data_IF_119317288280
#
_entry.id   IF_119317288280
#
_cell.length_a   1.000
_cell.length_b   1.000
_cell.length_c   1.000
_cell.angle_alpha   90.00
_cell.angle_beta   90.00
_cell.angle_gamma   90.00
#
_symmetry.space_group_name_H-M   'P 1'
#
loop_
_entity.id
_entity.type
_entity.pdbx_description
1 polymer ?
#
# COMPACT_ATOMS: atom_id res chain seq x y z
N UNK A 1 39.36 -30.13 -8.65
CA UNK A 1 41.15 -29.21 -8.60
C UNK A 1 40.81 -27.79 -8.32
N UNK A 2 41.88 -27.78 -7.44
CA UNK A 2 41.99 -26.11 -6.71
C UNK A 2 41.37 -25.29 -6.41
N UNK A 3 41.32 -24.18 -5.52
CA UNK A 3 42.01 -24.46 -4.13
C UNK A 3 41.79 -23.46 -3.12
N UNK A 4 41.80 -23.65 -1.78
CA UNK A 4 41.63 -22.96 -0.64
C UNK A 4 41.68 -21.13 -0.75
N UNK A 5 41.63 -20.23 0.09
CA UNK A 5 41.77 -19.56 0.26
C UNK A 5 40.80 -18.70 1.96
N UNK A 6 41.77 -19.21 2.82
CA UNK A 6 41.24 -18.67 4.54
C UNK A 6 41.36 -17.03 4.68
N UNK A 7 40.13 -16.65 4.98
CA UNK A 7 41.21 -14.80 5.71
C UNK A 7 39.73 -14.38 6.36
N UNK A 8 39.22 -14.39 7.50
CA UNK A 8 39.66 -13.21 8.68
C UNK A 8 38.80 -11.63 8.42
N UNK A 9 38.28 -11.96 9.32
CA UNK A 9 37.27 -10.47 9.66
C UNK A 9 38.19 -9.43 9.57
N UNK A 10 37.65 -7.81 9.06
CA UNK A 10 37.27 -6.66 9.52
C UNK A 10 35.91 -6.27 9.93
N UNK A 11 36.53 -5.56 11.65
CA UNK A 11 35.47 -4.43 11.56
C UNK A 11 35.47 -3.92 10.70
N UNK A 12 34.31 -3.03 10.80
CA UNK A 12 34.29 -1.43 9.52
C UNK A 12 34.04 -0.67 11.05
N UNK A 13 34.69 0.17 11.49
CA UNK A 13 34.52 1.80 11.98
C UNK A 13 34.46 2.16 11.19
N UNK A 14 33.91 3.64 11.41
CA UNK A 14 33.74 4.95 10.59
C UNK A 14 32.17 4.71 9.85
N UNK A 15 31.36 5.99 9.93
CA UNK A 15 31.45 7.04 10.40
C UNK A 15 29.60 7.85 10.82
N UNK A 16 29.28 8.83 11.64
CA UNK A 16 29.59 10.18 11.38
C UNK A 16 29.01 10.79 12.70
N UNK A 17 29.40 12.13 13.46
CA UNK A 17 29.08 13.29 13.73
C UNK A 17 27.77 13.17 14.67
N UNK A 18 27.69 14.08 16.03
CA UNK A 18 27.12 15.12 16.00
C UNK A 18 27.33 15.19 17.83
N UNK A 19 28.51 15.77 18.28
CA UNK A 19 28.72 16.54 19.62
C UNK A 19 29.30 17.59 19.35
N UNK A 20 28.87 18.79 19.29
CA UNK A 20 29.70 20.10 19.38
C UNK A 20 29.43 20.33 20.61
N UNK A 21 30.25 21.12 21.43
CA UNK A 21 29.83 21.95 22.44
C UNK A 21 30.45 21.92 24.05
N UNK A 22 31.38 21.48 24.00
CA UNK A 22 31.70 21.72 25.91
C UNK A 22 33.10 21.55 26.33
N UNK A 23 34.59 22.22 25.67
CA UNK A 23 35.54 22.45 26.02
C UNK A 23 36.23 23.42 25.84
N UNK A 24 35.87 24.40 25.76
CA UNK A 24 36.70 26.24 26.34
C UNK A 24 37.43 26.39 27.07
N UNK A 25 38.58 27.06 26.89
CA UNK A 25 39.83 27.37 27.97
C UNK A 25 40.67 26.07 28.72
N UNK A 26 41.93 25.94 28.21
CA UNK A 26 43.20 26.16 28.78
C UNK A 26 44.10 27.08 27.99
N UNK A 27 45.01 27.73 28.61
CA UNK A 27 45.82 28.24 27.82
C UNK A 27 46.12 30.07 28.00
N UNK A 28 46.75 30.12 28.91
CA UNK A 28 47.68 31.53 28.86
C UNK A 28 48.75 31.37 30.02
N UNK A 29 49.58 30.92 29.34
CA UNK A 29 51.39 31.37 30.08
C UNK A 29 51.71 32.80 29.53
N UNK A 30 51.88 33.32 31.04
CA UNK A 30 52.47 34.42 30.70
C UNK A 30 54.40 34.54 30.78
N UNK A 31 54.89 34.58 29.98
CA UNK A 31 55.94 35.00 29.98
C UNK A 31 56.05 36.28 30.62
N UNK A 32 57.27 36.45 31.17
CA UNK A 32 58.16 37.84 31.49
C UNK A 32 58.95 37.51 32.53
N UNK A 33 60.28 37.80 32.42
CA UNK A 33 61.52 37.76 33.01
C UNK A 33 62.14 39.21 33.21
N UNK A 34 62.34 39.62 34.48
CA UNK A 34 63.33 40.58 34.45
C UNK A 34 63.90 41.16 36.11
N UNK A 35 65.09 41.41 35.50
CA UNK A 35 66.12 41.10 36.60
C UNK A 35 66.49 42.30 37.94
N UNK A 36 66.83 41.78 38.72
CA UNK A 36 68.02 42.25 39.47
C UNK A 36 67.89 42.60 40.79
N UNK A 37 68.52 43.43 41.96
CA UNK A 37 68.49 42.76 43.37
C UNK A 37 68.64 43.22 44.51
N UNK A 38 68.28 43.14 45.96
CA UNK A 38 68.96 43.29 47.25
C UNK A 38 68.22 43.96 47.96
N UNK A 39 67.87 44.07 49.35
CA UNK A 39 67.98 44.83 50.77
C UNK A 39 67.24 44.03 51.48
N UNK A 40 68.29 43.78 52.64
CA UNK A 40 67.86 42.65 53.91
C UNK A 40 66.63 44.04 54.51
N UNK A 41 66.34 43.30 55.44
CA UNK A 41 65.54 44.23 56.76
C UNK A 41 64.48 42.95 57.44
N UNK A 42 64.70 42.43 58.60
CA UNK A 42 63.62 43.39 59.86
C UNK A 42 62.78 41.65 59.83
N UNK A 43 63.35 40.76 60.33
CA UNK A 43 62.01 40.23 61.84
C UNK A 43 62.10 41.37 62.91
N UNK A 44 60.53 41.26 62.67
CA UNK A 44 60.22 42.39 64.06
C UNK A 44 59.15 41.60 65.12
N UNK A 45 59.72 40.42 65.66
CA UNK A 45 58.33 40.16 66.56
C UNK A 45 58.43 41.35 67.80
N UNK A 46 56.68 41.42 67.92
CA UNK A 46 56.10 42.62 68.95
C UNK A 46 55.78 41.54 69.98
N UNK A 47 56.68 41.44 70.93
CA UNK A 47 56.09 41.29 72.33
C UNK A 47 55.82 42.31 73.65
N UNK A 48 54.27 41.77 73.41
CA UNK A 48 53.38 42.97 74.95
C UNK A 48 54.30 42.64 76.05
N UNK A 49 54.37 43.68 76.81
CA UNK A 49 55.04 43.68 78.39
C UNK A 49 54.56 42.76 79.34
N UNK A 50 53.47 41.75 79.20
CA UNK A 50 52.74 41.05 79.88
C UNK A 50 52.49 39.37 79.45
N UNK A 51 53.72 38.66 78.97
CA UNK A 51 54.21 37.59 79.33
C UNK A 51 53.69 36.40 79.07
N UNK A 52 52.25 36.95 77.76
CA UNK A 52 51.48 35.74 77.89
C UNK A 52 50.99 35.33 75.94
N UNK A 53 51.59 34.11 75.97
CA UNK A 53 51.78 33.98 74.46
C UNK A 53 50.24 33.69 73.82
N UNK A 54 49.39 34.26 72.83
CA UNK A 54 48.01 34.64 72.36
C UNK A 54 48.16 34.28 71.21
N UNK A 55 49.37 33.84 70.21
CA UNK A 55 49.70 33.55 68.92
C UNK A 55 48.93 31.81 68.29
N UNK A 56 48.66 31.34 69.41
CA UNK A 56 48.83 29.06 68.83
C UNK A 56 47.53 28.79 68.64
N UNK A 57 46.66 29.32 69.27
CA UNK A 57 45.02 28.94 69.29
C UNK A 57 44.54 29.63 67.83
N UNK A 58 44.43 30.08 67.68
CA UNK A 58 43.84 30.62 66.11
C UNK A 58 44.01 30.04 64.30
N UNK A 59 44.94 30.04 64.73
CA UNK A 59 45.64 28.87 63.32
C UNK A 59 45.10 27.86 63.48
N UNK A 60 44.57 26.64 64.23
CA UNK A 60 45.00 25.39 64.17
C UNK A 60 42.72 25.81 64.24
N UNK A 61 42.10 26.10 64.12
CA UNK A 61 40.56 26.23 64.07
C UNK A 61 40.22 26.64 62.50
N UNK A 62 41.27 27.46 61.78
CA UNK A 62 40.59 27.88 60.31
C UNK A 62 40.73 27.16 59.52
N UNK A 63 41.99 25.90 59.75
CA UNK A 63 41.97 24.76 58.65
C UNK A 63 40.95 23.66 58.96
N UNK A 64 40.53 23.81 60.01
CA UNK A 64 39.16 22.49 60.13
C UNK A 64 37.91 23.04 59.73
N UNK A 65 37.35 24.38 59.61
CA UNK A 65 36.78 25.18 59.29
C UNK A 65 36.84 24.81 58.01
N UNK A 66 37.36 25.32 57.07
CA UNK A 66 37.49 25.25 55.32
C UNK A 66 36.98 23.75 55.01
N UNK A 67 37.72 22.71 55.78
CA UNK A 67 37.64 21.08 55.44
C UNK A 67 35.93 21.13 55.49
N UNK A 68 35.27 21.52 56.68
CA UNK A 68 34.10 21.48 57.10
C UNK A 68 33.16 21.78 55.66
N UNK A 69 33.46 23.06 55.67
CA UNK A 69 32.53 23.72 54.36
C UNK A 69 32.41 23.26 52.89
N UNK A 70 34.04 22.59 52.63
CA UNK A 70 34.20 21.97 51.56
C UNK A 70 33.26 20.39 51.68
N UNK A 71 33.23 19.77 52.17
CA UNK A 71 32.32 18.76 52.86
C UNK A 71 31.23 18.86 52.42
N UNK A 72 30.54 19.50 53.05
CA UNK A 72 29.16 20.05 52.93
C UNK A 72 28.81 20.67 51.77
N UNK A 73 29.35 21.08 50.88
CA UNK A 73 29.28 21.37 49.52
C UNK A 73 29.42 20.30 48.60
N UNK A 74 30.18 19.36 48.82
CA UNK A 74 30.13 18.24 48.62
C UNK A 74 29.36 17.07 48.45
N UNK A 75 28.60 17.25 49.43
CA UNK A 75 27.83 16.43 50.00
C UNK A 75 25.89 16.84 49.56
N UNK A 76 26.18 18.46 49.47
CA UNK A 76 25.18 19.15 48.70
C UNK A 76 25.44 18.78 47.01
N UNK A 77 26.31 18.75 46.79
CA UNK A 77 26.72 18.33 45.63
C UNK A 77 26.20 16.39 44.90
N UNK A 78 26.48 16.15 45.44
CA UNK A 78 25.99 14.80 45.99
C UNK A 78 24.63 14.45 46.11
N UNK A 79 23.70 15.24 47.01
CA UNK A 79 22.29 14.82 47.03
C UNK A 79 21.70 15.58 45.38
N UNK A 80 22.18 17.12 44.96
CA UNK A 80 21.62 17.13 44.06
C UNK A 80 21.80 16.83 43.00
N UNK A 81 22.88 15.76 42.35
CA UNK A 81 22.65 14.84 41.65
C UNK A 81 21.96 13.63 41.80
N UNK A 82 22.13 13.00 42.92
CA UNK A 82 21.19 12.31 43.78
C UNK A 82 19.44 12.26 43.10
N UNK A 83 19.20 14.01 43.60
CA UNK A 83 17.74 14.15 43.44
C UNK A 83 17.35 14.11 41.47
N UNK A 84 18.67 14.67 41.03
CA UNK A 84 18.30 14.52 40.00
C UNK A 84 18.60 13.57 38.62
N UNK A 85 19.58 12.12 39.33
CA UNK A 85 19.16 11.12 38.73
C UNK A 85 17.89 10.32 39.19
N UNK A 86 17.45 10.66 40.19
CA UNK A 86 15.75 10.54 40.61
C UNK A 86 14.79 10.86 40.12
N UNK A 87 15.27 12.47 39.52
CA UNK A 87 13.89 12.87 38.59
C UNK A 87 14.21 12.13 37.11
N UNK A 88 15.39 12.12 37.19
CA UNK A 88 15.24 11.14 35.24
C UNK A 88 15.06 9.71 35.42
N UNK A 89 14.91 9.06 36.69
CA UNK A 89 14.12 7.69 36.40
C UNK A 89 13.04 7.65 36.81
N UNK A 90 12.01 8.71 37.68
CA UNK A 90 10.84 8.87 37.21
C UNK A 90 10.33 9.43 36.50
N UNK A 91 10.90 10.58 35.59
CA UNK A 91 10.26 10.85 34.54
C UNK A 91 10.46 9.64 33.50
N UNK A 92 11.54 9.53 33.46
CA UNK A 92 11.43 8.03 32.32
C UNK A 92 11.11 6.72 32.32
N UNK A 93 9.99 6.81 33.79
CA UNK A 93 9.35 5.66 34.33
C UNK A 93 10.55 4.49 34.53
N UNK A 94 11.61 4.32 34.88
CA UNK A 94 12.11 3.43 34.83
C UNK A 94 12.14 2.77 36.39
N UNK A 95 11.49 3.28 36.84
CA UNK A 95 11.07 2.57 38.41
C UNK A 95 10.43 1.89 38.74
N UNK A 96 8.88 2.01 38.23
CA UNK A 96 7.87 0.78 37.88
C UNK A 96 7.81 0.12 37.23
N UNK A 97 8.46 -0.01 36.34
CA UNK A 97 8.92 -0.68 35.11
C UNK A 97 8.10 0.14 34.06
N UNK A 98 8.20 -0.43 32.64
CA UNK A 98 7.64 0.31 31.44
C UNK A 98 6.26 -0.67 32.02
N UNK A 99 5.21 0.00 32.75
CA UNK A 99 3.96 -0.44 32.89
C UNK A 99 3.65 -1.36 32.59
N UNK A 100 3.78 -1.15 30.99
CA UNK A 100 3.17 -2.42 29.86
C UNK A 100 4.67 -3.16 29.50
N UNK A 101 5.28 -3.52 29.53
CA UNK A 101 6.70 -4.30 29.35
C UNK A 101 7.24 -5.01 30.29
N UNK A 102 7.18 -6.36 29.61
CA UNK A 102 7.78 -7.34 30.54
C UNK A 102 8.91 -8.42 29.53
N UNK A 103 10.26 -8.65 30.01
CA UNK A 103 11.47 -9.19 29.15
C UNK A 103 10.70 -10.85 29.51
N UNK A 104 10.58 -12.30 28.99
CA UNK A 104 10.65 -13.41 29.01
C UNK A 104 11.62 -14.32 28.02
N UNK A 105 13.00 -14.13 29.25
CA UNK A 105 14.41 -14.81 28.87
C UNK A 105 13.98 -16.16 28.52
N UNK A 106 13.15 -16.65 28.90
CA UNK A 106 12.77 -18.23 28.77
C UNK A 106 12.47 -18.45 27.56
N UNK A 107 11.76 -17.37 26.92
CA UNK A 107 10.77 -17.73 25.74
C UNK A 107 11.80 -16.76 24.58
N UNK A 108 12.54 -16.17 24.73
CA UNK A 108 13.20 -14.79 23.78
C UNK A 108 12.06 -13.80 23.47
N UNK A 109 11.28 -13.86 24.50
CA UNK A 109 10.21 -12.71 24.23
C UNK A 109 10.02 -11.48 25.06
N UNK A 110 8.99 -10.53 24.33
CA UNK A 110 8.98 -9.64 24.96
C UNK A 110 7.33 -9.24 24.86
N UNK A 111 7.29 -9.04 26.40
CA UNK A 111 5.32 -9.30 26.17
C UNK A 111 5.34 -7.90 27.10
N UNK A 112 3.94 -7.34 26.07
CA UNK A 112 3.47 -5.80 25.91
C UNK A 112 2.09 -6.12 27.11
N UNK A 113 1.79 -5.16 27.95
CA UNK A 113 0.55 -5.09 28.51
C UNK A 113 -0.12 -3.90 28.01
N UNK A 114 -1.78 -4.23 27.47
CA UNK A 114 -2.64 -2.73 27.68
C UNK A 114 -1.65 -2.50 26.60
N UNK A 115 -2.32 -0.70 26.12
CA UNK A 115 -2.31 -0.56 24.72
C UNK A 115 -0.57 0.52 24.44
N UNK A 116 -0.14 -0.25 23.74
CA UNK A 116 1.17 0.13 23.35
C UNK A 116 1.46 0.95 21.99
N UNK A 117 1.91 2.35 22.30
CA UNK A 117 1.72 2.54 20.74
C UNK A 117 3.77 2.11 20.13
N UNK A 118 3.64 1.76 19.17
CA UNK A 118 5.11 1.46 18.54
C UNK A 118 4.58 2.15 17.02
N UNK A 119 5.99 2.87 16.69
CA UNK A 119 5.33 3.45 15.24
C UNK A 119 6.34 2.58 14.48
N UNK A 120 7.24 1.72 14.82
CA UNK A 120 8.15 0.94 13.47
C UNK A 120 8.59 -0.35 14.60
N UNK A 121 8.18 -1.93 13.98
CA UNK A 121 8.45 -2.78 14.73
C UNK A 121 9.15 -3.82 13.74
N UNK A 122 10.45 -3.74 14.13
CA UNK A 122 11.54 -4.55 13.17
C UNK A 122 11.77 -5.89 13.92
N UNK A 123 10.95 -7.50 13.51
CA UNK A 123 10.99 -8.47 13.86
C UNK A 123 11.18 -9.35 12.49
N UNK A 124 12.08 -10.18 13.49
CA UNK A 124 13.51 -11.01 12.75
C UNK A 124 12.84 -12.48 11.82
N UNK A 125 11.94 -12.85 12.58
CA UNK A 125 11.00 -14.12 12.64
C UNK A 125 9.72 -13.97 12.52
N UNK A 126 9.11 -12.60 11.88
CA UNK A 126 8.14 -12.20 11.48
C UNK A 126 6.72 -12.64 12.33
N UNK A 127 6.82 -13.15 13.65
CA UNK A 127 5.83 -13.57 14.35
C UNK A 127 5.08 -12.92 15.46
N UNK A 128 3.97 -12.12 15.06
CA UNK A 128 3.35 -11.58 16.04
C UNK A 128 1.85 -11.97 16.48
N UNK A 129 1.94 -12.75 17.55
CA UNK A 129 0.91 -13.15 18.17
C UNK A 129 0.64 -12.73 19.59
N UNK A 130 -0.68 -12.98 19.93
CA UNK A 130 -1.53 -12.90 21.07
C UNK A 130 -1.15 -13.76 21.72
N UNK A 131 -2.05 -13.78 23.38
CA UNK A 131 -2.09 -15.41 24.25
C UNK A 131 -3.28 -15.95 23.66
N UNK A 132 -3.46 -17.08 24.28
CA UNK A 132 -4.43 -18.30 23.70
C UNK A 132 -5.57 -17.10 24.51
N UNK A 133 -6.54 -17.59 23.24
CA UNK A 133 -7.82 -16.90 23.92
C UNK A 133 -8.50 -15.05 24.08
N UNK A 134 -6.77 -14.01 23.55
CA UNK A 134 -7.63 -13.22 23.62
C UNK A 134 -6.96 -12.73 22.77
N UNK A 135 -7.46 -11.57 22.07
CA UNK A 135 -7.04 -11.33 20.49
C UNK A 135 -6.35 -10.18 20.90
N UNK A 136 -5.25 -9.87 19.36
CA UNK A 136 -4.63 -9.05 19.69
C UNK A 136 -5.36 -8.24 18.19
N UNK A 137 -5.00 -6.52 18.65
CA UNK A 137 -5.96 -5.19 17.95
C UNK A 137 -4.81 -4.84 17.64
N UNK A 138 -4.72 -4.49 16.20
CA UNK A 138 -3.60 -3.60 15.56
C UNK A 138 -4.23 -1.90 14.91
N UNK A 139 -4.46 -1.04 15.74
CA UNK A 139 -4.86 -0.03 14.92
C UNK A 139 -4.31 1.14 14.83
N UNK A 140 -4.33 1.83 13.96
CA UNK A 140 -4.14 3.24 13.16
C UNK A 140 -4.62 4.16 13.31
N UNK A 141 -4.39 5.46 14.73
CA UNK A 141 -5.34 6.51 14.58
C UNK A 141 -5.89 7.62 13.18
N UNK A 142 -4.62 7.37 12.38
CA UNK A 142 -4.62 8.28 11.13
C UNK A 142 -3.88 7.74 10.27
N UNK A 143 -3.21 6.43 10.25
CA UNK A 143 -2.32 5.97 9.37
C UNK A 143 -2.86 4.61 8.39
N UNK A 144 -1.67 4.36 7.79
CA UNK A 144 -1.85 2.83 6.99
C UNK A 144 -1.19 1.66 8.16
N UNK A 145 -1.67 0.52 8.51
CA UNK A 145 -0.81 -0.71 8.96
C UNK A 145 -0.38 -0.99 7.92
N UNK A 146 1.17 -1.16 7.61
CA UNK A 146 2.10 -1.79 6.75
C UNK A 146 2.90 -2.77 6.96
N UNK A 147 2.31 -3.98 6.80
CA UNK A 147 3.55 -4.91 7.04
C UNK A 147 4.10 -5.26 5.58
N UNK A 148 5.98 -5.18 5.80
CA UNK A 148 6.73 -5.08 4.84
C UNK A 148 7.61 -6.75 5.26
N UNK A 149 7.65 -7.51 4.40
CA UNK A 149 8.51 -8.25 4.49
C UNK A 149 9.84 -8.43 4.01
N UNK A 150 11.20 -8.00 4.57
CA UNK A 150 12.43 -8.02 4.24
C UNK A 150 13.10 -9.68 4.09
N UNK A 151 12.75 -9.66 2.61
CA UNK A 151 13.93 -11.10 2.58
C UNK A 151 15.34 -10.70 2.10
N UNK A 152 15.98 -11.63 2.49
CA UNK A 152 17.73 -10.97 2.39
C UNK A 152 18.60 -10.56 0.71
N UNK A 153 17.22 -11.02 -0.04
CA UNK A 153 17.94 -11.19 -1.31
C UNK A 153 17.05 -9.38 -1.55
N UNK A 154 16.34 -8.61 -1.57
CA UNK A 154 16.03 -7.14 -1.29
C UNK A 154 15.02 -7.41 -2.82
N UNK A 155 14.35 -8.73 -2.94
CA UNK A 155 13.61 -9.06 -4.49
C UNK A 155 12.30 -9.32 -4.41
N UNK A 156 11.98 -8.90 -3.49
CA UNK A 156 10.01 -9.42 -3.07
C UNK A 156 9.44 -8.26 -2.25
N UNK A 157 8.57 -7.07 -2.51
CA UNK A 157 7.94 -6.02 -1.69
C UNK A 157 6.96 -6.68 -1.47
N UNK A 158 6.92 -7.98 -0.68
CA UNK A 158 5.69 -8.72 -0.41
C UNK A 158 5.18 -7.87 0.92
N UNK A 159 3.93 -7.29 0.48
CA UNK A 159 3.69 -6.10 1.47
C UNK A 159 2.13 -6.32 1.53
N UNK A 160 1.24 -6.30 2.96
CA UNK A 160 0.29 -5.92 3.49
C UNK A 160 -0.11 -4.54 4.09
N UNK A 161 -1.07 -3.91 3.15
CA UNK A 161 -1.52 -2.21 3.54
C UNK A 161 -2.62 -2.57 3.76
N UNK A 162 -3.15 -2.15 5.45
CA UNK A 162 -4.39 -2.07 5.57
C UNK A 162 -4.65 -0.45 5.74
N UNK A 163 -5.70 0.14 5.53
CA UNK A 163 -5.95 1.56 5.42
C UNK A 163 -7.58 1.72 5.27
N UNK A 164 -7.63 2.81 5.36
CA UNK A 164 -9.05 3.55 5.34
C UNK A 164 -9.73 3.14 3.97
N UNK A 165 -9.10 2.71 2.69
CA UNK A 165 -9.73 2.32 1.01
C UNK A 165 -9.48 1.13 1.16
N UNK A 166 -8.83 0.51 1.97
CA UNK A 166 -9.62 -1.45 2.08
C UNK A 166 -7.85 -1.96 2.10
N UNK A 167 -7.66 -3.21 1.83
CA UNK A 167 -6.79 -4.10 2.25
C UNK A 167 -6.04 -4.33 0.96
N UNK A 168 -5.32 -4.22 0.91
CA UNK A 168 -4.14 -4.49 -0.68
C UNK A 168 -3.10 -5.68 0.42
N UNK A 169 -3.19 -6.67 -0.65
CA UNK A 169 -1.36 -7.47 -0.67
C UNK A 169 -1.06 -7.59 -1.69
N UNK A 170 0.06 -7.09 -1.97
CA UNK A 170 1.53 -7.07 -2.93
C UNK A 170 2.93 -8.39 -2.38
N UNK A 171 2.82 -8.53 -3.99
CA UNK A 171 4.06 -9.91 -3.82
C UNK A 171 3.68 -10.93 -3.06
N UNK A 172 3.08 -11.37 -3.78
CA UNK A 172 2.62 -13.00 -2.92
C UNK A 172 2.15 -13.86 -4.07
N UNK A 173 2.57 -15.06 -4.33
CA UNK A 173 2.40 -16.12 -5.01
C UNK A 173 1.08 -16.35 -5.03
N UNK A 174 0.32 -16.78 -3.56
CA UNK A 174 -1.03 -16.98 -3.34
C UNK A 174 -1.26 -16.18 -2.03
N UNK A 175 -2.89 -15.79 -1.82
CA UNK A 175 -3.16 -15.63 -1.02
C UNK A 175 -4.64 -16.83 -0.44
N UNK A 176 -4.64 -16.93 0.79
CA UNK A 176 -5.20 -17.50 1.62
C UNK A 176 -5.81 -17.40 2.91
N UNK A 177 -7.65 -17.27 2.92
CA UNK A 177 -8.16 -16.89 4.08
C UNK A 177 -8.89 -17.67 5.06
N UNK A 178 -8.23 -18.62 5.75
CA UNK A 178 -8.66 -19.07 6.90
C UNK A 178 -9.51 -19.77 7.54
N UNK A 179 -10.42 -20.09 8.17
CA UNK A 179 -11.54 -19.52 9.24
C UNK A 179 -10.63 -19.99 10.54
N UNK A 180 -10.43 -19.73 11.78
CA UNK A 180 -9.76 -19.70 12.77
C UNK A 180 -10.07 -21.35 13.71
N UNK A 181 -11.21 -21.16 13.42
CA UNK A 181 -12.00 -22.56 14.65
C UNK A 181 -11.50 -23.79 13.87
N UNK A 182 -12.35 -23.52 12.68
CA UNK A 182 -12.32 -24.61 11.88
C UNK A 182 -11.01 -25.39 10.83
N UNK A 183 -10.37 -24.54 10.55
CA UNK A 183 -8.66 -24.29 9.77
C UNK A 183 -9.02 -23.85 8.64
N UNK A 184 -10.58 -24.43 8.00
CA UNK A 184 -10.87 -24.27 6.10
C UNK A 184 -10.99 -23.06 5.98
N UNK A 185 -10.53 -23.50 4.50
CA UNK A 185 -9.79 -22.11 3.10
C UNK A 185 -11.13 -21.47 3.13
N UNK A 186 -11.41 -20.73 3.55
CA UNK A 186 -12.47 -19.64 3.01
C UNK A 186 -12.33 -18.85 1.44
N UNK A 187 -11.06 -18.83 1.48
CA UNK A 187 -10.81 -18.07 -0.22
C UNK A 187 -9.26 -18.16 0.01
N UNK A 188 -9.28 -18.61 -1.46
CA UNK A 188 -8.32 -19.03 -1.93
C UNK A 188 -7.70 -18.23 -3.43
N UNK A 189 -6.77 -17.74 -3.33
CA UNK A 189 -6.49 -16.88 -5.15
C UNK A 189 -6.06 -18.74 -5.71
N UNK A 190 -5.22 -19.40 -5.53
CA UNK A 190 -5.38 -20.71 -6.48
C UNK A 190 -6.67 -21.07 -6.59
N UNK A 191 -7.62 -21.15 -5.75
CA UNK A 191 -8.72 -21.77 -6.54
C UNK A 191 -9.86 -20.79 -6.69
N UNK A 192 -9.60 -19.99 -7.92
CA UNK A 192 -10.76 -19.15 -8.67
C UNK A 192 -12.19 -19.44 -8.44
N UNK A 193 -12.77 -20.11 -7.61
CA UNK A 193 -14.09 -20.61 -7.32
C UNK A 193 -14.34 -19.71 -6.16
N UNK A 194 -15.28 -18.56 -6.36
CA UNK A 194 -15.60 -17.59 -5.68
C UNK A 194 -17.25 -18.09 -5.54
N UNK A 195 -17.69 -18.22 -4.12
CA UNK A 195 -18.64 -18.10 -3.73
C UNK A 195 -19.27 -16.57 -3.43
N UNK A 196 -20.40 -16.21 -4.12
CA UNK A 196 -20.81 -14.78 -3.46
C UNK A 196 -22.14 -14.88 -2.85
N UNK A 197 -22.05 -14.91 -1.74
CA UNK A 197 -22.67 -14.63 -0.84
C UNK A 197 -23.74 -13.84 -1.07
N UNK A 198 -23.45 -12.09 -1.36
CA UNK A 198 -23.95 -11.13 -1.70
C UNK A 198 -23.99 -10.58 -3.16
N UNK A 199 -25.00 -9.79 -3.53
CA UNK A 199 -25.27 -9.21 -4.89
C UNK A 199 -23.85 -8.43 -5.31
N UNK A 200 -22.96 -8.64 -6.08
CA UNK A 200 -21.88 -7.67 -6.97
C UNK A 200 -22.68 -7.20 -7.47
N UNK A 201 -21.90 -5.16 -7.63
CA UNK A 201 -22.33 -4.34 -8.41
C UNK A 201 -21.60 -4.30 -9.81
N UNK A 202 -20.70 -4.95 -9.65
CA UNK A 202 -19.23 -4.56 -10.46
C UNK A 202 -18.75 -6.12 -10.57
N UNK A 203 -18.58 -6.78 -11.44
CA UNK A 203 -17.66 -8.07 -11.67
C UNK A 203 -17.30 -7.83 -13.20
N UNK A 204 -15.75 -8.05 -12.66
CA UNK A 204 -14.93 -8.25 -13.87
C UNK A 204 -14.26 -9.61 -13.44
N UNK A 205 -14.66 -10.31 -14.40
CA UNK A 205 -14.34 -11.92 -14.39
C UNK A 205 -14.02 -12.43 -16.11
N UNK A 206 -13.48 -13.56 -16.42
CA UNK A 206 -13.04 -14.12 -17.41
C UNK A 206 -13.56 -14.96 -18.08
N UNK A 207 -14.38 -15.77 -16.97
CA UNK A 207 -16.03 -16.64 -17.39
C UNK A 207 -16.34 -16.55 -16.05
N UNK A 208 -17.96 -16.28 -16.25
CA UNK A 208 -19.17 -16.64 -15.44
C UNK A 208 -20.07 -17.62 -15.38
N UNK A 209 -20.11 -18.77 -14.57
CA UNK A 209 -20.76 -19.72 -14.25
C UNK A 209 -22.20 -19.53 -13.45
N UNK A 210 -23.48 -19.16 -13.99
CA UNK A 210 -24.54 -18.53 -12.98
C UNK A 210 -25.87 -19.50 -13.70
N UNK A 211 -27.01 -19.56 -12.92
CA UNK A 211 -28.10 -19.93 -12.88
C UNK A 211 -28.79 -18.25 -13.90
N UNK A 212 -28.71 -17.42 -13.41
CA UNK A 212 -28.93 -15.90 -13.68
C UNK A 212 -28.04 -14.70 -13.32
N UNK A 213 -28.24 -13.83 -14.68
CA UNK A 213 -27.83 -12.30 -14.41
C UNK A 213 -28.92 -11.45 -14.70
N UNK A 214 -29.11 -10.47 -13.58
CA UNK A 214 -29.83 -9.38 -13.63
C UNK A 214 -29.72 -8.30 -13.35
N UNK A 215 -29.69 -7.29 -13.66
CA UNK A 215 -29.69 -6.18 -12.83
C UNK A 215 -30.95 -5.68 -11.67
N UNK A 216 -30.81 -4.85 -11.06
CA UNK A 216 -31.77 -4.24 -10.20
C UNK A 216 -33.03 -3.49 -11.05
N UNK A 217 -34.12 -2.95 -10.88
CA UNK A 217 -35.34 -2.22 -11.35
C UNK A 217 -34.86 -1.05 -11.87
N UNK A 218 -34.31 -0.75 -11.54
CA UNK A 218 -34.06 0.88 -11.73
C UNK A 218 -32.80 1.19 -12.50
N UNK A 219 -31.88 0.11 -12.82
CA UNK A 219 -30.97 0.04 -13.38
C UNK A 219 -30.65 -0.97 -14.16
N UNK A 220 -29.70 -0.50 -15.33
CA UNK A 220 -29.58 -1.14 -16.45
C UNK A 220 -28.42 -2.09 -16.47
N UNK A 221 -28.36 -3.05 -17.21
CA UNK A 221 -27.40 -4.16 -17.08
C UNK A 221 -26.33 -4.06 -18.39
N UNK A 222 -25.09 -3.72 -17.77
CA UNK A 222 -24.20 -3.60 -19.25
C UNK A 222 -23.27 -4.80 -18.84
N UNK A 223 -23.02 -5.46 -20.21
CA UNK A 223 -22.16 -6.48 -20.43
C UNK A 223 -20.84 -6.04 -21.62
N UNK A 224 -19.87 -5.90 -20.83
CA UNK A 224 -19.11 -5.33 -21.75
C UNK A 224 -17.36 -6.57 -22.09
N UNK A 225 -16.98 -6.69 -23.04
CA UNK A 225 -15.56 -7.32 -23.23
C UNK A 225 -15.25 -6.65 -24.42
N UNK A 226 -13.58 -7.05 -24.32
CA UNK A 226 -12.78 -5.84 -24.89
C UNK A 226 -12.41 -6.75 -26.04
N UNK A 227 -12.75 -8.19 -25.90
CA UNK A 227 -12.74 -8.78 -27.47
C UNK A 227 -13.81 -9.45 -27.74
N UNK A 228 -14.89 -10.38 -26.50
CA UNK A 228 -15.61 -11.43 -27.24
C UNK A 228 -16.55 -11.47 -25.82
N UNK A 229 -17.87 -11.70 -25.87
CA UNK A 229 -19.20 -12.04 -25.29
C UNK A 229 -19.70 -13.31 -25.65
N UNK A 230 -19.45 -14.20 -24.99
CA UNK A 230 -20.54 -15.72 -25.43
C UNK A 230 -21.49 -16.32 -24.46
N UNK A 231 -22.29 -15.87 -24.57
CA UNK A 231 -23.42 -16.52 -23.68
C UNK A 231 -24.27 -17.92 -24.29
N UNK A 232 -23.35 -18.45 -23.35
CA UNK A 232 -24.26 -20.30 -23.67
C UNK A 232 -24.60 -20.74 -22.17
N UNK A 233 -25.45 -21.29 -22.40
CA UNK A 233 -26.34 -22.62 -21.60
C UNK A 233 -26.68 -23.68 -21.77
N UNK A 234 -26.88 -24.52 -20.99
CA UNK A 234 -26.82 -25.67 -21.15
C UNK A 234 -28.05 -26.24 -21.95
N UNK A 235 -29.29 -25.88 -21.81
CA UNK A 235 -30.77 -25.71 -21.88
C UNK A 235 -30.98 -24.69 -23.36
N UNK A 236 -29.76 -23.54 -23.61
CA UNK A 236 -30.27 -22.63 -24.07
C UNK A 236 -30.33 -21.49 -23.21
N UNK A 237 -30.11 -19.62 -24.05
CA UNK A 237 -30.47 -18.69 -22.87
C UNK A 237 -31.52 -17.97 -23.57
N UNK A 238 -32.14 -17.49 -22.26
CA UNK A 238 -33.17 -16.73 -22.36
C UNK A 238 -33.04 -15.27 -21.46
N UNK A 239 -33.29 -14.15 -22.73
CA UNK A 239 -32.95 -12.60 -22.19
C UNK A 239 -34.54 -12.22 -22.23
N UNK A 240 -34.77 -11.27 -21.34
CA UNK A 240 -35.93 -10.67 -21.24
C UNK A 240 -35.38 -8.97 -20.86
N UNK A 241 -35.23 -8.10 -21.49
CA UNK A 241 -35.26 -6.77 -20.79
C UNK A 241 -36.54 -5.77 -21.84
N UNK A 242 -36.97 -4.82 -20.99
CA UNK A 242 -37.57 -3.35 -21.59
C UNK A 242 -37.28 -3.27 -22.96
N UNK A 243 -35.67 -2.78 -22.68
CA UNK A 243 -35.25 -2.64 -24.35
C UNK A 243 -33.60 -2.99 -23.85
N UNK A 244 -33.29 -4.06 -25.24
CA UNK A 244 -31.83 -4.60 -25.46
C UNK A 244 -31.41 -3.83 -26.18
N UNK A 245 -30.08 -3.18 -26.39
CA UNK A 245 -29.51 -2.66 -27.09
C UNK A 245 -28.14 -3.51 -27.53
N UNK A 246 -27.64 -3.89 -28.39
CA UNK A 246 -26.29 -4.70 -28.96
C UNK A 246 -25.62 -3.60 -29.59
N UNK A 247 -24.69 -3.14 -29.43
CA UNK A 247 -23.47 -2.88 -30.49
C UNK A 247 -22.12 -3.35 -30.32
N UNK A 248 -21.51 -3.70 -31.59
CA UNK A 248 -20.13 -4.29 -32.02
C UNK A 248 -19.45 -2.96 -32.95
N UNK A 249 -17.56 -3.11 -32.59
CA UNK A 249 -16.87 -2.47 -33.49
C UNK A 249 -17.03 -2.69 -35.01
N UNK A 250 -17.11 -4.05 -35.03
CA UNK A 250 -17.31 -4.40 -36.29
C UNK A 250 -18.98 -5.15 -37.21
N UNK A 251 -19.27 -5.96 -36.68
CA UNK A 251 -20.00 -6.92 -37.52
C UNK A 251 -20.77 -7.79 -36.19
N UNK A 252 -22.42 -8.26 -36.16
CA UNK A 252 -22.98 -8.49 -35.62
C UNK A 252 -23.56 -10.16 -36.04
N UNK A 253 -23.07 -11.36 -35.28
CA UNK A 253 -23.50 -12.55 -36.27
C UNK A 253 -24.52 -13.29 -35.09
N UNK A 254 -25.48 -12.84 -36.28
CA UNK A 254 -26.88 -14.08 -35.67
C UNK A 254 -26.84 -14.60 -36.75
N UNK A 255 -26.73 -16.09 -35.81
CA UNK A 255 -26.27 -17.94 -36.32
C UNK A 255 -27.42 -18.83 -35.32
N UNK A 256 -28.04 -19.29 -36.42
CA UNK A 256 -28.89 -20.45 -35.38
C UNK A 256 -28.30 -21.98 -36.76
N UNK A 257 -28.35 -22.97 -35.84
CA UNK A 257 -27.69 -24.03 -35.97
C UNK A 257 -27.98 -25.40 -37.03
N UNK A 258 -29.48 -24.94 -36.10
CA UNK A 258 -30.76 -26.39 -36.47
C UNK A 258 -31.92 -25.25 -36.18
N UNK A 259 -32.26 -24.33 -36.80
CA UNK A 259 -33.42 -23.70 -36.73
C UNK A 259 -33.56 -22.51 -37.50
N UNK A 260 -34.33 -21.67 -37.29
CA UNK A 260 -34.78 -20.48 -37.28
C UNK A 260 -34.49 -19.24 -36.86
N UNK A 261 -33.96 -17.94 -37.80
CA UNK A 261 -33.57 -16.61 -36.54
C UNK A 261 -34.93 -15.65 -36.28
N UNK A 262 -36.09 -15.56 -35.92
CA UNK A 262 -36.90 -15.15 -35.92
C UNK A 262 -37.22 -13.56 -35.35
N UNK A 263 -37.18 -12.82 -35.81
CA UNK A 263 -37.25 -11.61 -35.31
C UNK A 263 -38.72 -10.84 -35.37
N UNK A 264 -39.25 -10.70 -34.60
CA UNK A 264 -40.95 -10.05 -34.73
C UNK A 264 -41.30 -8.77 -33.47
N UNK A 265 -41.49 -7.90 -34.26
CA UNK A 265 -41.96 -7.08 -33.21
C UNK A 265 -43.14 -6.40 -33.62
N UNK A 266 -43.98 -6.19 -32.50
CA UNK A 266 -45.32 -5.48 -32.42
C UNK A 266 -45.90 -4.22 -33.68
N UNK A 267 -44.46 -3.80 -33.79
CA UNK A 267 -44.65 -2.64 -34.97
C UNK A 267 -44.36 -2.62 -35.86
N UNK A 268 -43.53 -4.16 -35.94
CA UNK A 268 -42.82 -4.49 -37.25
C UNK A 268 -41.29 -4.48 -36.93
N UNK A 269 -40.25 -4.91 -37.92
CA UNK A 269 -38.95 -4.84 -37.41
C UNK A 269 -38.43 -3.72 -38.68
N UNK A 270 -37.27 -2.82 -37.99
CA UNK A 270 -37.15 -1.51 -38.51
C UNK A 270 -35.58 -1.75 -38.88
N UNK A 271 -35.34 -1.70 -40.75
CA UNK A 271 -34.06 -1.51 -40.94
C UNK A 271 -33.53 -0.12 -40.70
N UNK A 272 -32.31 0.19 -40.15
CA UNK A 272 -31.38 1.68 -41.09
C UNK A 272 -30.97 1.42 -42.39
N UNK A 273 -31.39 2.05 -43.34
CA UNK A 273 -31.40 1.59 -44.59
C UNK A 273 -29.97 2.64 -44.86
N UNK A 274 -29.78 3.71 -44.02
CA UNK A 274 -28.83 4.92 -44.58
C UNK A 274 -27.45 4.40 -45.11
N UNK A 275 -27.58 3.00 -43.97
CA UNK A 275 -25.84 2.30 -44.34
C UNK A 275 -25.82 0.74 -45.08
N UNK A 276 -27.07 0.64 -45.79
CA UNK A 276 -27.37 -0.43 -46.82
C UNK A 276 -26.58 0.06 -48.36
N UNK A 277 -25.68 -0.44 -49.08
CA UNK A 277 -24.95 -0.43 -49.83
C UNK A 277 -26.56 -0.56 -50.97
N UNK A 278 -25.78 0.86 -52.09
CA UNK A 278 -26.50 1.25 -52.84
C UNK A 278 -26.27 0.45 -54.36
N UNK A 279 -27.10 -0.54 -54.75
CA UNK A 279 -26.75 -1.53 -56.20
C UNK A 279 -26.95 -0.36 -57.55
N UNK A 280 -26.10 -0.43 -58.44
CA UNK A 280 -26.68 0.39 -59.66
C UNK A 280 -27.30 -0.14 -60.38
N UNK A 281 -28.73 -0.15 -60.94
CA UNK A 281 -29.31 -0.95 -62.15
C UNK A 281 -28.28 -0.34 -63.49
N UNK A 282 -28.33 -1.53 -64.26
CA UNK A 282 -27.78 -1.59 -65.30
C UNK A 282 -27.97 -0.44 -66.20
N UNK A 283 -29.64 -0.15 -66.42
CA UNK A 283 -29.79 0.96 -66.87
C UNK A 283 -29.80 2.37 -66.21
N UNK A 284 -28.66 3.59 -66.33
CA UNK A 284 -29.31 4.32 -65.59
C UNK A 284 -30.27 5.56 -66.86
N UNK A 285 -31.14 5.29 -66.78
CA UNK A 285 -31.90 6.43 -67.25
C UNK A 285 -32.93 7.22 -66.15
N UNK A 286 -32.77 8.47 -66.20
CA UNK A 286 -34.17 9.32 -65.45
C UNK A 286 -33.25 9.51 -63.43
N UNK A 287 -34.66 10.41 -62.96
CA UNK A 287 -34.15 10.46 -61.82
C UNK A 287 -34.50 9.37 -60.68
N UNK A 288 -34.11 9.35 -59.54
CA UNK A 288 -34.46 8.28 -58.59
C UNK A 288 -34.89 8.60 -57.56
N UNK A 289 -36.59 8.11 -57.87
CA UNK A 289 -37.70 8.74 -56.77
C UNK A 289 -37.69 7.24 -55.91
N UNK A 290 -37.34 6.12 -56.04
CA UNK A 290 -37.74 5.12 -55.05
C UNK A 290 -36.51 4.03 -54.84
N UNK A 291 -35.98 3.25 -53.69
CA UNK A 291 -35.84 2.20 -53.78
C UNK A 291 -36.46 0.79 -53.18
N UNK A 292 -35.95 -0.15 -53.51
CA UNK A 292 -36.67 -1.73 -53.85
C UNK A 292 -35.03 -1.91 -52.92
N UNK A 293 -35.63 -2.42 -51.40
CA UNK A 293 -34.15 -3.65 -50.76
C UNK A 293 -34.56 -4.89 -51.33
N UNK A 294 -33.37 -5.51 -51.23
CA UNK A 294 -33.06 -7.06 -52.16
C UNK A 294 -31.84 -7.56 -51.71
N UNK A 295 -32.40 -9.26 -51.07
CA UNK A 295 -31.24 -9.95 -50.33
C UNK A 295 -30.37 -10.76 -51.12
N UNK A 296 -29.01 -10.73 -50.45
CA UNK A 296 -28.61 -11.86 -51.27
C UNK A 296 -28.14 -13.51 -51.27
N UNK A 297 -28.93 -14.12 -51.55
CA UNK A 297 -28.81 -15.46 -51.10
C UNK A 297 -27.85 -15.97 -51.73
N UNK A 298 -27.21 -16.94 -51.10
CA UNK A 298 -27.95 -17.38 -49.56
C UNK A 298 -26.91 -16.64 -48.38
N UNK A 299 -26.60 -15.68 -48.63
CA UNK A 299 -25.80 -15.53 -47.54
C UNK A 299 -26.67 -14.01 -46.53
N UNK A 300 -27.76 -13.67 -47.09
CA UNK A 300 -28.80 -12.94 -46.19
C UNK A 300 -28.17 -11.40 -46.13
N UNK A 301 -27.07 -11.08 -46.97
CA UNK A 301 -26.60 -9.62 -46.98
C UNK A 301 -27.62 -8.94 -47.77
N UNK A 302 -28.04 -7.41 -47.21
CA UNK A 302 -28.79 -6.69 -47.90
C UNK A 302 -28.51 -5.61 -48.39
N UNK A 303 -29.05 -5.18 -49.56
CA UNK A 303 -28.82 -3.86 -50.49
C UNK A 303 -29.73 -3.24 -51.33
N UNK A 304 -29.64 -2.19 -51.65
CA UNK A 304 -30.78 -1.43 -52.41
C UNK A 304 -30.90 -1.29 -53.73
N UNK A 305 -32.02 -1.18 -54.44
CA UNK A 305 -31.56 -0.55 -55.83
C UNK A 305 -32.24 0.57 -56.25
N UNK A 306 -32.25 0.93 -57.06
CA UNK A 306 -32.41 2.87 -57.18
C UNK A 306 -33.20 2.05 -58.67
N UNK A 307 -34.63 2.56 -58.02
CA UNK A 307 -35.81 2.65 -59.41
C UNK A 307 -36.22 3.85 -60.08
N UNK A 308 -35.61 4.09 -61.23
CA UNK A 308 -36.06 5.16 -62.02
C UNK A 308 -37.91 4.93 -62.40
N UNK A 309 -37.65 6.55 -62.40
CA UNK A 309 -39.19 6.45 -62.13
C UNK A 309 -39.92 6.21 -63.44
N UNK A 310 -40.70 5.12 -63.63
CA UNK A 310 -41.60 4.52 -64.78
C UNK A 310 -40.39 3.39 -65.20
N UNK A 311 -40.04 2.95 -64.57
CA UNK A 311 -39.22 1.53 -64.71
C UNK A 311 -39.67 0.46 -63.82
N UNK A 312 -39.70 -0.98 -64.01
CA UNK A 312 -39.93 -2.07 -63.25
C UNK A 312 -38.43 -2.64 -63.19
N UNK A 313 -37.68 -1.63 -61.81
CA UNK A 313 -36.44 -2.68 -61.55
C UNK A 313 -36.95 -3.74 -60.71
N UNK A 314 -36.26 -4.97 -60.85
CA UNK A 314 -36.10 -6.33 -59.96
C UNK A 314 -34.83 -6.51 -59.47
N UNK A 315 -34.69 -7.13 -58.23
CA UNK A 315 -33.73 -7.38 -57.95
C UNK A 315 -32.53 -8.15 -58.49
N UNK A 316 -32.83 -8.58 -59.68
CA UNK A 316 -32.46 -9.58 -60.59
C UNK A 316 -31.72 -8.98 -61.90
N UNK A 317 -31.85 -7.15 -61.94
CA UNK A 317 -31.35 -6.56 -62.84
C UNK A 317 -30.24 -5.33 -62.33
N UNK A 318 -29.30 -6.04 -61.71
CA UNK A 318 -28.41 -5.44 -60.75
C UNK A 318 -27.14 -6.00 -61.26
N UNK A 319 -25.86 -5.40 -61.29
CA UNK A 319 -25.21 -5.80 -61.80
C UNK A 319 -24.16 -6.65 -60.60
N UNK A 320 -23.67 -7.86 -60.59
CA UNK A 320 -23.49 -9.00 -59.73
C UNK A 320 -21.97 -9.72 -60.27
N UNK A 321 -21.42 -8.70 -60.99
CA UNK A 321 -20.24 -9.08 -61.16
C UNK A 321 -19.27 -7.89 -60.69
N UNK A 322 -17.75 -7.87 -60.22
CA UNK A 322 -16.90 -7.80 -60.29
C UNK A 322 -16.95 -7.18 -58.95
N UNK A 323 -16.38 -5.84 -58.79
CA UNK A 323 -15.99 -4.65 -57.46
C UNK A 323 -17.46 -4.19 -56.82
N UNK A 324 -18.61 -4.19 -57.89
CA UNK A 324 -19.79 -3.29 -57.71
C UNK A 324 -20.64 -4.34 -57.22
N UNK A 325 -20.13 -5.60 -57.05
CA UNK A 325 -21.24 -7.14 -56.49
C UNK A 325 -21.70 -6.10 -55.26
N UNK A 326 -22.77 -6.39 -54.72
CA UNK A 326 -23.80 -5.92 -53.49
C UNK A 326 -23.53 -6.99 -52.68
N UNK A 327 -23.13 -8.64 -53.51
CA UNK A 327 -23.17 -9.73 -52.58
C UNK A 327 -21.81 -10.52 -52.61
N UNK A 328 -20.78 -9.45 -52.83
CA UNK A 328 -19.61 -10.01 -52.30
C UNK A 328 -19.51 -9.63 -50.22
#
# INVERSE_FOLDING_TARGET
>A
MLTNLRGASPLSETMSDNTLERQRAERALIAKTSSLPHKNSGLRNYSDKNGNEVSKSLYRGRKTFAFWTLVCLLFVLAIGNLILTFTILAVLRLGHGLESMEFLPEHNAIKFFGDTNLDHVYKKDGLIESFKDVPMSINSESGAVVFNLQTRLSRSDTRLTVNASGVFVRGVNSFELTEPETGETVFSTSSAELTLSEAVNNLVAKQVSTKRISSPVDEDLLLRSDTSVHLQGAEGTHMESKTLHWSADQDIYLKSINGSIVLSGKEGVFIDVRYLPIAAPLTRTGGVGQFKVCVCMPQGKLFRVAVPSGQKVTCSHVNMTGDLNPCL
#
